data_IF_737766446913
#
_entry.id   IF_737766446913
#
_cell.length_a   1.000
_cell.length_b   1.000
_cell.length_c   1.000
_cell.angle_alpha   90.00
_cell.angle_beta   90.00
_cell.angle_gamma   90.00
#
_symmetry.space_group_name_H-M   'P 1'
#
loop_
_entity.id
_entity.type
_entity.pdbx_description
1 polymer ?
#
# COMPACT_ATOMS: atom_id res chain seq x y z
N UNK A 1 10.85 11.75 -34.82
CA UNK A 1 10.69 12.48 -33.08
C UNK A 1 11.38 12.31 -32.22
N UNK A 2 12.36 12.99 -32.02
CA UNK A 2 13.39 12.67 -30.93
C UNK A 2 13.13 12.19 -29.65
N UNK A 3 13.76 10.99 -28.84
CA UNK A 3 13.78 10.22 -27.88
C UNK A 3 13.89 11.30 -26.74
N UNK A 4 14.30 12.71 -26.78
CA UNK A 4 13.98 13.68 -26.04
C UNK A 4 12.34 14.23 -25.71
N UNK A 5 11.78 14.43 -26.65
CA UNK A 5 10.34 15.00 -26.33
C UNK A 5 9.41 13.89 -25.86
N UNK A 6 9.48 12.46 -25.62
CA UNK A 6 8.72 11.58 -25.08
C UNK A 6 9.45 11.06 -23.75
N UNK A 7 10.84 11.12 -23.24
CA UNK A 7 11.40 11.06 -21.82
C UNK A 7 10.94 12.35 -20.96
N UNK A 8 10.16 13.64 -21.64
CA UNK A 8 9.40 14.68 -20.81
C UNK A 8 7.98 13.96 -20.45
N UNK A 9 7.60 13.48 -21.10
CA UNK A 9 6.26 13.12 -21.16
C UNK A 9 6.27 11.56 -20.04
N UNK A 10 7.18 10.81 -19.92
CA UNK A 10 7.36 9.83 -18.72
C UNK A 10 7.71 10.54 -17.31
N UNK A 11 8.62 11.50 -17.53
CA UNK A 11 8.89 12.84 -16.57
C UNK A 11 7.86 13.11 -16.09
N UNK A 12 6.69 13.98 -17.16
CA UNK A 12 5.65 14.62 -16.50
C UNK A 12 5.23 13.85 -15.50
N UNK A 13 4.60 12.31 -15.66
CA UNK A 13 4.17 11.64 -14.91
C UNK A 13 4.80 11.17 -13.79
N UNK A 14 6.16 11.37 -13.51
CA UNK A 14 6.54 11.02 -12.26
C UNK A 14 6.47 12.18 -11.49
N UNK A 15 7.05 14.02 -12.04
CA UNK A 15 6.84 15.19 -11.57
C UNK A 15 5.77 15.35 -11.18
N UNK A 16 4.30 15.13 -11.84
CA UNK A 16 3.41 15.01 -10.99
C UNK A 16 3.32 14.70 -9.48
N UNK A 17 3.97 14.11 -8.75
CA UNK A 17 4.32 13.24 -7.45
C UNK A 17 5.01 14.30 -7.19
N UNK A 18 6.18 15.22 -7.22
CA UNK A 18 7.60 15.48 -6.66
C UNK A 18 7.39 16.96 -5.75
N UNK A 19 6.29 17.59 -5.68
CA UNK A 19 6.02 18.55 -4.84
C UNK A 19 4.74 18.31 -4.32
N UNK A 20 5.00 18.35 -2.47
CA UNK A 20 3.74 18.09 -1.36
C UNK A 20 2.70 19.35 -1.48
N UNK A 21 3.46 20.88 -1.80
CA UNK A 21 2.06 21.97 -2.08
C UNK A 21 1.35 21.45 -3.57
N UNK A 22 2.16 21.30 -4.83
CA UNK A 22 1.42 20.87 -5.99
C UNK A 22 0.23 19.83 -5.76
N UNK A 23 0.78 18.63 -4.93
CA UNK A 23 -0.01 17.47 -4.77
C UNK A 23 -1.57 17.92 -4.02
N UNK A 24 -1.39 18.77 -3.41
CA UNK A 24 -2.80 19.57 -2.62
C UNK A 24 -3.05 20.17 -3.33
N UNK A 25 -2.45 21.47 -4.46
CA UNK A 25 -3.36 22.00 -5.42
C UNK A 25 -3.90 21.21 -6.12
N UNK A 26 -3.60 20.14 -6.81
CA UNK A 26 -3.61 19.38 -7.85
C UNK A 26 -5.17 18.78 -7.25
N UNK A 27 -4.77 17.99 -5.87
CA UNK A 27 -6.13 17.38 -5.50
C UNK A 27 -7.43 18.29 -4.93
N UNK A 28 -6.86 19.53 -4.79
CA UNK A 28 -8.25 20.18 -4.86
C UNK A 28 -8.87 20.91 -5.83
N UNK A 29 -8.14 21.20 -6.95
CA UNK A 29 -8.46 20.99 -8.23
C UNK A 29 -9.38 19.94 -8.72
N UNK A 30 -9.21 18.69 -8.21
CA UNK A 30 -10.59 17.29 -8.81
C UNK A 30 -11.22 17.53 -7.72
N UNK A 31 -11.49 18.25 -6.50
CA UNK A 31 -12.72 17.92 -5.50
C UNK A 31 -14.00 18.55 -6.27
N UNK A 32 -15.08 18.03 -6.40
CA UNK A 32 -15.89 18.68 -6.85
C UNK A 32 -16.93 19.40 -5.98
N UNK A 33 -16.32 19.25 -4.70
CA UNK A 33 -17.02 20.76 -3.91
C UNK A 33 -16.82 21.52 -4.20
N UNK A 34 -15.09 22.11 -4.33
CA UNK A 34 -14.24 22.99 -4.64
C UNK A 34 -14.79 23.71 -6.15
N UNK A 35 -14.78 23.01 -7.54
CA UNK A 35 -15.14 23.05 -8.53
C UNK A 35 -16.66 23.35 -8.68
N UNK A 36 -17.11 22.66 -8.03
CA UNK A 36 -18.64 22.82 -8.22
C UNK A 36 -18.73 23.84 -7.56
N UNK A 37 -18.89 24.89 -6.45
CA UNK A 37 -18.84 25.62 -5.71
C UNK A 37 -18.46 26.93 -6.81
N UNK A 38 -16.92 26.74 -7.46
CA UNK A 38 -16.40 28.10 -8.36
C UNK A 38 -17.24 27.76 -9.49
N UNK A 39 -17.90 26.83 -10.15
CA UNK A 39 -18.64 26.79 -11.35
C UNK A 39 -20.16 27.69 -11.27
N UNK A 40 -20.62 27.21 -9.77
CA UNK A 40 -21.94 27.71 -9.69
C UNK A 40 -21.72 29.23 -9.18
N UNK A 41 -20.38 30.04 -8.86
CA UNK A 41 -20.46 31.59 -8.84
C UNK A 41 -19.91 31.89 -9.65
N UNK A 42 -19.22 31.35 -10.95
CA UNK A 42 -18.89 31.91 -11.72
C UNK A 42 -20.57 32.19 -12.72
N UNK A 43 -20.80 30.71 -12.48
CA UNK A 43 -22.67 30.80 -13.45
C UNK A 43 -23.08 31.97 -13.21
N UNK A 44 -23.46 31.77 -11.54
CA UNK A 44 -24.96 32.69 -11.07
C UNK A 44 -24.39 33.91 -10.47
N UNK A 45 -23.10 33.77 -10.00
CA UNK A 45 -22.45 34.95 -9.49
C UNK A 45 -21.33 36.24 -10.03
N UNK A 46 -21.23 36.25 -11.10
CA UNK A 46 -19.75 36.65 -11.95
C UNK A 46 -19.58 38.18 -11.09
N UNK A 47 -20.53 38.70 -10.81
CA UNK A 47 -20.06 40.41 -10.16
C UNK A 47 -19.88 40.49 -9.20
N UNK A 48 -19.83 39.39 -7.92
CA UNK A 48 -19.81 39.48 -6.79
C UNK A 48 -17.80 38.22 -6.87
N UNK A 49 -17.53 37.22 -7.89
CA UNK A 49 -16.42 37.22 -7.66
C UNK A 49 -15.51 37.87 -8.47
N UNK A 50 -16.18 38.55 -9.10
CA UNK A 50 -14.98 39.89 -9.53
C UNK A 50 -14.44 40.61 -8.58
N UNK A 51 -15.27 41.12 -7.72
CA UNK A 51 -15.12 41.88 -6.78
C UNK A 51 -14.30 41.73 -5.21
N UNK A 52 -14.26 41.03 -5.40
CA UNK A 52 -13.11 39.30 -4.63
C UNK A 52 -11.75 38.47 -5.18
N UNK A 53 -11.99 39.22 -6.37
CA UNK A 53 -10.69 38.58 -7.31
C UNK A 53 -9.77 39.99 -7.55
N UNK A 54 -8.25 39.53 -7.54
CA UNK A 54 -7.70 40.71 -8.46
C UNK A 54 -7.68 40.86 -9.59
N UNK A 55 -7.36 41.97 -10.01
CA UNK A 55 -7.83 42.90 -11.46
C UNK A 55 -7.01 41.85 -12.54
N UNK A 56 -5.76 41.47 -12.28
CA UNK A 56 -4.87 40.45 -13.01
C UNK A 56 -5.52 39.59 -13.22
N UNK A 57 -6.92 38.85 -12.92
CA UNK A 57 -7.10 37.23 -13.03
C UNK A 57 -8.60 37.39 -13.42
N UNK A 58 -9.25 38.81 -13.08
CA UNK A 58 -10.79 38.37 -14.09
C UNK A 58 -11.15 38.42 -14.93
N UNK A 59 -9.94 38.96 -15.85
CA UNK A 59 -10.40 38.24 -17.47
C UNK A 59 -10.38 36.84 -18.00
N UNK A 60 -9.19 36.50 -16.98
CA UNK A 60 -8.59 34.75 -16.89
C UNK A 60 -10.01 33.94 -16.66
N UNK A 61 -10.73 34.21 -14.93
CA UNK A 61 -11.22 33.50 -14.39
C UNK A 61 -12.66 33.63 -15.05
N UNK A 62 -12.89 34.55 -15.73
CA UNK A 62 -14.48 34.33 -16.99
C UNK A 62 -14.49 34.40 -18.26
N UNK A 63 -13.25 33.83 -18.19
CA UNK A 63 -13.09 33.59 -20.12
C UNK A 63 -13.67 31.86 -20.24
N UNK A 64 -14.68 32.00 -21.29
CA UNK A 64 -15.24 30.68 -21.56
C UNK A 64 -14.18 29.32 -21.37
N UNK A 65 -12.99 29.59 -21.60
CA UNK A 65 -11.99 28.47 -21.47
C UNK A 65 -12.06 28.45 -20.48
N UNK A 66 -11.76 28.84 -19.29
CA UNK A 66 -11.55 28.58 -17.62
C UNK A 66 -13.07 27.80 -17.09
N UNK A 67 -14.49 28.63 -18.03
CA UNK A 67 -15.74 27.43 -17.29
C UNK A 67 -15.31 26.47 -17.56
N UNK A 68 -15.28 26.19 -18.87
CA UNK A 68 -14.89 24.58 -19.65
C UNK A 68 -13.55 24.18 -18.49
N UNK A 69 -12.31 24.26 -18.64
CA UNK A 69 -11.81 23.69 -18.02
C UNK A 69 -12.17 23.57 -16.43
N UNK A 70 -12.88 24.15 -15.85
CA UNK A 70 -13.59 23.73 -14.67
C UNK A 70 -14.59 22.96 -14.86
N UNK A 71 -15.26 23.14 -15.68
CA UNK A 71 -16.67 21.80 -15.55
C UNK A 71 -16.03 20.60 -16.36
N UNK A 72 -15.15 20.39 -16.76
CA UNK A 72 -14.14 19.45 -16.97
C UNK A 72 -13.26 18.41 -15.99
N UNK A 73 -12.76 19.61 -14.85
CA UNK A 73 -12.14 18.98 -13.84
C UNK A 73 -13.39 18.59 -13.00
N UNK A 74 -14.44 19.25 -13.01
CA UNK A 74 -15.77 18.92 -12.35
C UNK A 74 -16.06 17.55 -12.57
N UNK A 75 -16.28 17.30 -13.84
CA UNK A 75 -16.71 15.74 -14.60
C UNK A 75 -16.02 14.85 -13.99
N UNK A 76 -14.20 14.64 -14.04
CA UNK A 76 -13.40 14.16 -13.71
C UNK A 76 -13.30 14.13 -12.44
N UNK A 77 -13.34 15.01 -11.52
CA UNK A 77 -13.82 15.02 -10.14
C UNK A 77 -14.52 13.88 -9.73
N UNK A 78 -15.90 13.99 -10.45
CA UNK A 78 -17.12 13.46 -9.71
C UNK A 78 -16.90 12.01 -10.16
N UNK A 79 -16.46 11.39 -11.64
CA UNK A 79 -16.24 10.21 -12.07
C UNK A 79 -15.22 9.74 -11.01
N UNK A 80 -13.89 10.11 -10.54
CA UNK A 80 -12.92 10.17 -9.56
C UNK A 80 -13.62 8.91 -8.26
N UNK A 81 -14.85 10.33 -7.70
CA UNK A 81 -15.80 9.72 -6.91
C UNK A 81 -16.20 8.27 -6.63
N UNK A 82 -16.82 8.44 -7.83
CA UNK A 82 -18.09 7.72 -8.21
C UNK A 82 -16.98 6.19 -8.30
N UNK A 83 -16.21 6.09 -9.20
CA UNK A 83 -15.08 5.00 -9.22
C UNK A 83 -14.40 4.80 -7.92
N UNK A 84 -14.28 5.24 -7.22
CA UNK A 84 -13.74 5.24 -5.82
C UNK A 84 -14.68 4.16 -5.03
N UNK A 85 -16.25 4.50 -4.82
CA UNK A 85 -17.08 4.25 -4.24
C UNK A 85 -18.12 2.97 -5.02
N UNK A 86 -17.44 2.97 -6.41
CA UNK A 86 -18.07 1.55 -7.05
C UNK A 86 -17.11 0.59 -6.60
N UNK A 87 -15.53 0.75 -6.47
CA UNK A 87 -14.68 -0.19 -6.39
C UNK A 87 -14.51 -0.43 -4.61
N UNK A 88 -15.19 0.36 -3.91
CA UNK A 88 -14.74 0.15 -2.44
C UNK A 88 -16.34 -1.06 -2.36
N UNK A 89 -17.47 -0.61 -2.95
CA UNK A 89 -18.80 -1.84 -2.81
C UNK A 89 -18.28 -3.01 -3.24
N UNK A 90 -17.41 -2.97 -4.72
CA UNK A 90 -17.49 -4.12 -5.49
C UNK A 90 -16.47 -5.22 -4.60
N UNK A 91 -15.34 -4.28 -3.84
CA UNK A 91 -14.44 -5.43 -3.06
C UNK A 91 -15.19 -5.68 -1.69
N UNK A 92 -16.29 -5.17 -1.26
CA UNK A 92 -17.11 -5.89 0.09
C UNK A 92 -18.25 -6.42 -0.10
N UNK A 93 -18.49 -6.82 -1.60
CA UNK A 93 -19.70 -7.66 -2.06
C UNK A 93 -20.68 -7.19 -2.52
N UNK A 94 -20.64 -5.58 -2.73
CA UNK A 94 -21.93 -4.63 -2.74
C UNK A 94 -22.55 -4.61 -1.41
N UNK A 95 -21.95 -4.82 -0.45
CA UNK A 95 -22.51 -4.14 1.02
C UNK A 95 -21.61 -3.44 1.45
N UNK A 96 -22.92 -2.11 2.32
CA UNK A 96 -22.39 -1.04 3.19
C UNK A 96 -21.99 -1.61 4.54
N UNK A 97 -22.71 -2.17 4.92
CA UNK A 97 -22.25 -2.98 6.34
C UNK A 97 -20.76 -3.32 6.88
N UNK A 98 -20.43 -2.83 7.43
CA UNK A 98 -19.18 -3.04 7.57
C UNK A 98 -18.85 -2.38 9.22
N UNK A 99 -18.61 -3.50 10.23
CA UNK A 99 -18.20 -3.60 11.69
C UNK A 99 -17.43 -4.26 11.90
N UNK A 100 -16.17 -3.57 12.84
CA UNK A 100 -15.19 -3.89 13.23
C UNK A 100 -15.41 -3.75 15.32
N UNK A 101 -15.61 -4.64 15.80
CA UNK A 101 -15.81 -4.78 17.41
C UNK A 101 -14.59 -4.99 18.13
N UNK A 102 -13.92 -4.21 18.33
CA UNK A 102 -12.73 -4.44 18.97
C UNK A 102 -12.79 -4.87 20.30
N UNK A 103 -13.46 -5.44 21.20
CA UNK A 103 -13.73 -6.28 22.08
C UNK A 103 -13.82 -7.93 21.78
N UNK A 104 -14.23 -7.81 20.20
CA UNK A 104 -14.28 -9.23 19.93
C UNK A 104 -12.97 -9.60 18.98
N UNK A 105 -12.14 -8.64 18.84
CA UNK A 105 -10.79 -8.96 17.74
C UNK A 105 -9.57 -9.07 18.21
N UNK A 106 -8.94 -10.17 17.60
CA UNK A 106 -7.62 -10.15 17.87
C UNK A 106 -6.81 -10.00 16.95
N UNK A 107 -6.03 -9.31 16.44
CA UNK A 107 -4.81 -8.80 15.38
C UNK A 107 -3.98 -9.33 16.10
N UNK A 108 -3.28 -10.16 14.85
CA UNK A 108 -2.41 -10.90 14.69
C UNK A 108 -1.48 -10.73 13.42
N UNK A 109 0.19 -10.04 13.97
CA UNK A 109 1.22 -9.07 12.65
C UNK A 109 2.23 -10.31 12.85
N UNK A 110 2.51 -10.51 11.49
CA UNK A 110 3.91 -11.18 11.44
C UNK A 110 5.22 -10.18 11.38
N UNK A 111 5.63 -10.34 11.50
CA UNK A 111 7.44 -9.35 11.66
C UNK A 111 6.88 -7.82 12.01
N UNK A 112 6.55 -8.16 13.77
CA UNK A 112 5.88 -7.25 14.65
C UNK A 112 6.77 -6.25 15.69
N UNK A 113 8.19 -7.02 15.18
CA UNK A 113 8.80 -6.61 16.57
C UNK A 113 9.98 -5.43 15.85
N UNK A 114 9.82 -4.79 14.69
CA UNK A 114 10.19 -3.83 13.96
C UNK A 114 9.96 -3.07 12.99
N UNK A 115 10.34 -2.21 12.21
CA UNK A 115 9.55 -1.36 11.19
C UNK A 115 8.17 -0.66 11.35
N UNK A 116 7.44 -0.86 10.26
CA UNK A 116 6.17 -0.59 9.85
C UNK A 116 5.63 -1.89 11.07
N UNK A 117 5.78 -3.23 11.66
CA UNK A 117 5.29 -4.26 12.24
C UNK A 117 5.11 -4.06 13.84
N UNK A 118 6.15 -3.23 14.06
CA UNK A 118 6.01 -2.93 15.52
C UNK A 118 5.22 -1.45 15.97
N UNK A 119 5.39 -0.67 14.72
CA UNK A 119 4.19 0.54 15.19
C UNK A 119 2.73 0.38 14.83
N UNK A 120 2.74 -0.42 13.89
CA UNK A 120 1.03 -0.70 13.35
C UNK A 120 0.61 -1.72 14.80
N UNK A 121 1.74 -2.69 15.65
CA UNK A 121 1.18 -3.03 16.43
C UNK A 121 0.81 -1.94 17.80
N UNK A 122 1.66 -1.31 18.03
CA UNK A 122 1.68 -0.23 19.29
C UNK A 122 0.23 0.77 18.66
N UNK A 123 -0.35 0.99 17.44
CA UNK A 123 -1.38 1.83 16.88
C UNK A 123 -2.36 1.10 17.53
N UNK A 124 -2.32 -0.11 17.21
CA UNK A 124 -3.97 -1.22 17.70
C UNK A 124 -3.80 -1.43 18.84
N UNK A 125 -3.00 -1.30 19.47
CA UNK A 125 -2.78 -1.30 21.08
C UNK A 125 -3.46 -0.62 21.98
N UNK A 126 -3.02 0.79 21.21
CA UNK A 126 -3.21 2.30 21.42
C UNK A 126 -4.90 2.37 20.84
N UNK A 127 -5.84 1.92 20.05
CA UNK A 127 -6.88 1.74 19.97
C UNK A 127 -7.59 0.74 20.92
N UNK A 128 -6.87 -0.07 22.06
CA UNK A 128 -7.72 -0.75 22.74
C UNK A 128 -7.76 -2.35 21.81
N UNK A 129 -7.62 -2.71 20.82
CA UNK A 129 -7.32 -4.00 20.40
C UNK A 129 -6.62 -5.00 21.30
N UNK A 130 -6.95 -6.70 20.74
CA UNK A 130 -6.13 -7.34 21.59
C UNK A 130 -4.72 -7.65 20.63
N UNK A 131 -3.28 -7.44 20.33
CA UNK A 131 -2.11 -7.82 19.73
C UNK A 131 -1.53 -8.79 19.86
N UNK A 132 -1.70 -10.35 18.74
CA UNK A 132 -0.35 -11.06 18.74
C UNK A 132 0.93 -10.22 17.75
N UNK A 133 1.97 -10.53 18.53
CA UNK A 133 3.20 -9.92 17.05
C UNK A 133 3.66 -11.58 17.57
N UNK A 134 4.26 -12.29 16.02
CA UNK A 134 4.73 -13.17 15.55
C UNK A 134 6.11 -12.20 14.94
N UNK A 135 7.48 -13.14 15.21
CA UNK A 135 8.46 -12.27 14.94
C UNK A 135 9.95 -13.44 15.41
N UNK A 136 10.53 -13.52 14.44
CA UNK A 136 12.20 -14.12 15.07
C UNK A 136 12.59 -13.54 15.75
N UNK A 137 13.12 -12.62 16.13
CA UNK A 137 13.07 -11.42 17.27
C UNK A 137 12.71 -10.56 18.01
N UNK A 138 13.26 -11.05 19.37
CA UNK A 138 12.24 -10.33 20.17
C UNK A 138 12.25 -8.67 20.21
N UNK A 139 10.88 -7.73 20.53
CA UNK A 139 10.75 -6.59 20.24
C UNK A 139 12.04 -5.93 21.03
N UNK A 140 12.35 -4.95 20.51
CA UNK A 140 13.58 -3.76 20.98
C UNK A 140 13.16 -3.31 22.42
N UNK A 141 12.47 -2.79 21.99
CA UNK A 141 11.16 -1.98 23.55
C UNK A 141 10.34 -2.86 23.99
N UNK A 142 10.05 -3.22 25.42
CA UNK A 142 9.10 -3.76 25.88
C UNK A 142 7.22 -3.19 24.92
N UNK A 143 6.68 -4.57 25.02
CA UNK A 143 5.62 -4.44 24.57
C UNK A 143 4.87 -3.55 25.47
N UNK A 144 3.34 -3.22 25.57
CA UNK A 144 2.56 -2.93 26.33
C UNK A 144 1.27 -4.40 26.72
N UNK A 145 0.79 -4.32 28.02
CA UNK A 145 0.35 -5.57 28.53
C UNK A 145 -0.68 -6.29 27.26
N UNK A 146 -0.92 -5.33 26.47
CA UNK A 146 -2.43 -5.76 25.23
C UNK A 146 -1.70 -6.11 24.68
N UNK A 147 -0.08 -6.45 23.91
CA UNK A 147 0.01 -7.05 23.05
C UNK A 147 1.12 -8.59 23.22
N UNK A 148 1.00 -9.25 23.00
CA UNK A 148 1.91 -10.36 23.05
C UNK A 148 2.45 -11.21 21.89
N UNK A 149 3.71 -11.22 22.57
CA UNK A 149 4.77 -11.74 21.77
C UNK A 149 5.27 -13.44 21.71
N UNK A 150 5.46 -13.77 20.10
CA UNK A 150 5.43 -14.73 20.25
C UNK A 150 6.87 -15.22 19.53
N UNK A 151 8.40 -15.71 19.45
CA UNK A 151 8.84 -16.14 18.95
C UNK A 151 9.23 -17.02 17.75
N UNK A 152 8.52 -16.35 16.49
CA UNK A 152 8.24 -17.56 15.40
C UNK A 152 8.66 -17.22 14.15
N UNK A 153 9.40 -18.42 13.55
CA UNK A 153 9.83 -18.21 12.22
C UNK A 153 9.08 -18.67 11.24
N UNK A 154 8.03 -17.64 10.49
CA UNK A 154 7.03 -17.95 10.25
C UNK A 154 7.37 -18.32 8.32
N UNK A 155 8.33 -19.28 8.21
CA UNK A 155 8.86 -20.19 6.97
C UNK A 155 8.45 -21.48 7.58
N UNK A 156 8.50 -21.94 8.62
CA UNK A 156 8.35 -22.94 9.81
C UNK A 156 6.86 -23.65 10.31
N UNK A 157 6.05 -24.54 9.04
CA UNK A 157 4.91 -24.73 9.18
C UNK A 157 4.58 -25.95 11.15
N UNK A 158 5.76 -25.88 11.74
CA UNK A 158 5.68 -26.68 13.22
C UNK A 158 5.65 -25.44 14.02
N UNK A 159 6.71 -24.38 13.69
CA UNK A 159 6.51 -23.39 14.59
C UNK A 159 5.71 -22.65 14.95
N UNK A 160 4.56 -21.87 13.57
CA UNK A 160 3.68 -21.67 13.26
C UNK A 160 2.65 -22.33 14.16
N UNK A 161 2.51 -23.69 13.92
CA UNK A 161 1.00 -24.33 14.34
C UNK A 161 1.50 -24.53 16.65
N UNK A 162 2.39 -24.24 16.65
CA UNK A 162 2.79 -24.38 18.18
C UNK A 162 2.35 -23.33 18.70
N UNK A 163 3.10 -21.81 17.90
CA UNK A 163 2.41 -20.46 18.57
C UNK A 163 0.98 -20.52 18.05
N UNK A 164 0.40 -20.75 17.62
CA UNK A 164 -1.01 -20.97 17.33
C UNK A 164 -1.77 -21.54 18.09
N UNK A 165 -1.42 -22.71 18.42
CA UNK A 165 -2.24 -23.20 19.66
C UNK A 165 -2.28 -22.55 20.58
N UNK A 166 -0.70 -21.96 21.48
CA UNK A 166 -0.81 -20.99 22.76
C UNK A 166 -1.52 -19.63 22.11
N UNK A 167 -1.95 -19.38 21.23
CA UNK A 167 -2.76 -18.06 20.94
C UNK A 167 -4.07 -18.42 21.23
N UNK A 168 -4.34 -19.14 20.46
CA UNK A 168 -5.86 -19.82 20.67
C UNK A 168 -6.18 -20.56 22.05
N UNK A 169 -5.39 -20.77 23.00
CA UNK A 169 -5.74 -21.17 24.51
C UNK A 169 -5.93 -19.50 25.15
N UNK A 170 -5.12 -18.86 25.03
CA UNK A 170 -5.13 -17.33 25.71
C UNK A 170 -5.83 -16.18 25.24
N UNK A 171 -6.01 -16.49 24.12
CA UNK A 171 -6.97 -15.44 23.20
C UNK A 171 -8.04 -15.46 22.10
N UNK A 172 -8.17 -16.84 22.03
CA UNK A 172 -9.04 -17.78 20.95
C UNK A 172 -8.75 -17.30 19.61
N UNK A 173 -9.35 -17.95 18.57
CA UNK A 173 -9.20 -17.39 17.38
C UNK A 173 -8.86 -16.04 16.97
N UNK A 174 -7.34 -15.99 15.83
CA UNK A 174 -7.24 -14.42 15.71
C UNK A 174 -8.29 -13.82 14.64
N UNK A 175 -8.95 -13.21 14.66
CA UNK A 175 -9.79 -12.31 13.43
C UNK A 175 -9.21 -11.59 12.41
N UNK A 176 -8.16 -10.85 12.96
CA UNK A 176 -7.29 -10.39 11.68
C UNK A 176 -5.74 -10.80 11.99
N UNK A 177 -5.35 -11.37 10.21
CA UNK A 177 -4.01 -11.72 9.73
C UNK A 177 -3.60 -10.43 9.35
N UNK A 178 -2.24 -10.14 9.74
CA UNK A 178 -1.52 -8.97 9.09
C UNK A 178 -0.25 -9.56 8.66
N UNK A 179 -0.09 -10.32 7.28
CA UNK A 179 0.90 -10.98 6.81
C UNK A 179 2.28 -9.54 6.04
N UNK A 180 2.85 -9.37 7.36
CA UNK A 180 3.96 -8.48 7.36
C UNK A 180 5.29 -8.52 7.21
N UNK A 181 5.59 -9.64 7.75
CA UNK A 181 6.72 -10.37 7.67
C UNK A 181 7.84 -10.34 6.41
N UNK A 182 8.47 -9.74 5.87
CA UNK A 182 9.80 -9.65 4.81
C UNK A 182 11.02 -9.09 4.94
N UNK A 183 11.70 -9.50 3.93
CA UNK A 183 13.33 -9.40 3.88
C UNK A 183 13.53 -9.17 2.30
N UNK A 184 14.82 -8.75 2.20
CA UNK A 184 15.22 -8.55 0.53
C UNK A 184 16.86 -7.85 1.21
N UNK A 185 17.42 -8.38 0.02
CA UNK A 185 18.79 -8.17 0.06
C UNK A 185 19.47 -6.98 -0.68
N UNK A 186 18.70 -6.36 -1.96
CA UNK A 186 18.98 -5.54 -2.87
C UNK A 186 19.98 -6.09 -4.06
N UNK A 187 20.19 -7.08 -4.41
CA UNK A 187 20.99 -7.74 -5.04
C UNK A 187 20.79 -8.13 -6.35
N UNK A 188 21.43 -8.26 -7.42
CA UNK A 188 21.38 -8.51 -8.99
C UNK A 188 21.22 -9.83 -8.82
N UNK A 189 20.23 -10.51 -9.84
CA UNK A 189 20.19 -11.60 -10.03
C UNK A 189 21.38 -12.92 -10.79
N UNK A 190 22.59 -11.97 -10.96
CA UNK A 190 24.23 -12.83 -10.88
C UNK A 190 25.04 -13.01 -9.51
N UNK A 191 24.67 -12.34 -8.29
CA UNK A 191 25.49 -11.60 -7.42
C UNK A 191 24.39 -11.96 -6.23
N UNK A 192 23.39 -12.08 -6.16
CA UNK A 192 22.05 -12.85 -5.11
C UNK A 192 22.38 -14.46 -4.94
N UNK A 193 22.87 -15.21 -3.82
CA UNK A 193 23.38 -16.19 -3.44
C UNK A 193 21.49 -16.91 -3.74
N UNK A 194 21.32 -18.26 -3.79
CA UNK A 194 20.74 -18.76 -4.15
C UNK A 194 20.01 -18.94 -2.67
N UNK A 195 20.54 -19.25 -1.89
CA UNK A 195 20.36 -19.17 -0.21
C UNK A 195 19.50 -18.18 0.06
N UNK A 196 20.10 -16.62 -0.26
CA UNK A 196 18.98 -15.65 -0.33
C UNK A 196 18.07 -15.67 -0.91
N UNK A 197 17.85 -15.75 -2.56
CA UNK A 197 16.70 -15.47 -2.93
C UNK A 197 15.84 -16.52 -2.47
N UNK A 198 16.24 -17.99 -2.19
CA UNK A 198 15.19 -18.97 -1.46
C UNK A 198 14.66 -18.12 -0.29
N UNK A 199 15.56 -17.90 0.86
CA UNK A 199 14.73 -17.01 1.77
C UNK A 199 13.87 -16.07 1.74
N UNK A 200 13.89 -15.20 0.42
CA UNK A 200 13.04 -14.21 -0.03
C UNK A 200 11.53 -14.70 -0.25
N UNK A 201 11.65 -15.90 -0.97
CA UNK A 201 10.53 -16.15 -1.22
C UNK A 201 9.81 -17.45 -0.39
N UNK A 202 10.54 -17.68 0.79
CA UNK A 202 9.99 -18.38 1.86
C UNK A 202 9.51 -17.52 3.09
N UNK A 203 9.89 -16.74 3.36
CA UNK A 203 9.56 -15.22 4.04
C UNK A 203 8.49 -14.75 3.44
N UNK A 204 8.76 -13.69 2.34
CA UNK A 204 7.80 -13.02 1.55
C UNK A 204 6.57 -13.40 0.81
N UNK A 205 6.77 -14.43 0.48
CA UNK A 205 5.54 -15.18 0.07
C UNK A 205 5.42 -16.98 0.34
N UNK A 206 6.01 -17.83 0.27
CA UNK A 206 5.53 -19.03 1.28
C UNK A 206 4.73 -18.67 2.70
N UNK A 207 5.03 -18.03 3.42
CA UNK A 207 4.78 -17.59 4.73
C UNK A 207 3.71 -17.35 4.64
N UNK A 208 2.78 -16.74 3.69
CA UNK A 208 1.81 -16.08 3.83
C UNK A 208 0.60 -17.09 3.21
N UNK A 209 1.00 -18.37 2.55
CA UNK A 209 -0.07 -19.38 2.19
C UNK A 209 -0.34 -20.60 3.71
N UNK A 210 1.13 -20.11 4.46
CA UNK A 210 1.15 -20.53 5.95
C UNK A 210 0.43 -20.37 6.80
N UNK A 211 0.54 -19.59 6.92
CA UNK A 211 -0.50 -18.10 7.77
C UNK A 211 -1.99 -18.32 7.68
N UNK A 212 -1.92 -18.38 6.28
CA UNK A 212 -3.40 -18.49 5.75
C UNK A 212 -3.70 -19.84 6.24
N UNK A 213 -3.52 -21.02 6.28
CA UNK A 213 -3.45 -22.12 5.92
C UNK A 213 -3.89 -22.75 7.53
N UNK A 214 -3.25 -21.74 8.67
CA UNK A 214 -3.32 -21.58 10.14
C UNK A 214 -4.56 -21.13 10.33
N UNK A 215 -4.76 -19.82 10.21
CA UNK A 215 -5.51 -18.95 10.22
C UNK A 215 -6.73 -18.94 9.63
N UNK A 216 -6.95 -19.30 8.46
CA UNK A 216 -7.90 -18.39 7.54
C UNK A 216 -9.49 -19.90 7.98
N UNK A 217 -9.08 -20.93 8.31
CA UNK A 217 -10.33 -22.13 8.59
C UNK A 217 -11.21 -21.45 9.74
N UNK A 218 -10.62 -20.89 11.00
CA UNK A 218 -11.30 -20.61 12.10
C UNK A 218 -12.22 -18.83 11.34
N UNK A 219 -11.87 -18.48 10.62
CA UNK A 219 -12.26 -17.03 9.80
C UNK A 219 -13.26 -17.80 8.77
N UNK A 220 -13.37 -18.35 8.18
CA UNK A 220 -14.48 -18.99 7.54
C UNK A 220 -15.31 -19.92 8.18
N UNK A 221 -14.78 -20.05 9.02
CA UNK A 221 -16.12 -20.99 10.11
C UNK A 221 -17.23 -20.20 10.41
N UNK A 222 -16.68 -18.94 11.02
CA UNK A 222 -17.15 -17.84 11.30
C UNK A 222 -17.39 -16.57 10.55
N UNK A 223 -17.48 -17.16 9.05
CA UNK A 223 -17.63 -15.91 8.53
C UNK A 223 -17.48 -14.84 8.58
N UNK A 224 -16.24 -14.06 9.86
CA UNK A 224 -15.98 -13.16 9.96
C UNK A 224 -14.08 -12.86 10.22
N UNK A 225 -13.54 -12.38 9.64
CA UNK A 225 -12.30 -12.08 9.50
C UNK A 225 -11.51 -10.74 8.73
N UNK A 226 -10.32 -10.95 9.14
CA UNK A 226 -9.52 -9.91 7.75
C UNK A 226 -8.22 -10.00 7.06
N UNK A 227 -7.57 -10.54 6.19
CA UNK A 227 -6.41 -11.11 5.94
C UNK A 227 -6.36 -9.56 4.91
N UNK A 228 -5.16 -9.04 6.00
CA UNK A 228 -4.06 -8.14 5.53
C UNK A 228 -2.73 -8.48 4.55
N UNK A 229 -2.14 -8.25 3.62
CA UNK A 229 -1.23 -8.55 2.60
C UNK A 229 -0.64 -7.46 2.96
N UNK A 230 0.80 -7.40 3.40
CA UNK A 230 1.74 -5.94 3.17
C UNK A 230 2.52 -6.55 1.76
N UNK A 231 2.17 -5.77 0.87
CA UNK A 231 3.08 -5.58 -0.88
C UNK A 231 3.99 -4.87 -0.92
N UNK A 232 4.10 -4.38 -2.04
CA UNK A 232 4.52 -2.77 -2.77
C UNK A 232 4.68 -2.44 -3.78
N UNK A 233 4.92 -1.30 -4.24
CA UNK A 233 4.78 -1.22 -5.18
C UNK A 233 6.16 -1.23 -5.80
N UNK A 234 6.66 -2.67 -5.44
CA UNK A 234 7.49 -3.53 -6.39
C UNK A 234 6.72 -5.11 -7.33
N UNK A 235 5.25 -4.90 -6.46
CA UNK A 235 4.20 -5.84 -7.34
C UNK A 235 3.85 -5.22 -8.76
N UNK A 236 4.07 -4.29 -9.09
CA UNK A 236 4.16 -3.36 -10.27
C UNK A 236 5.13 -3.06 -11.01
N UNK A 237 6.07 -2.27 -10.28
CA UNK A 237 7.76 -2.00 -11.26
C UNK A 237 8.59 -2.48 -10.56
N UNK A 238 9.40 -3.16 -11.14
CA UNK A 238 10.76 -3.74 -11.03
C UNK A 238 12.00 -2.90 -11.11
N UNK A 239 12.91 -2.70 -10.17
CA UNK A 239 13.89 -2.14 -10.11
C UNK A 239 15.43 -3.34 -10.77
N UNK A 240 16.17 -2.40 -11.60
CA UNK A 240 17.75 -3.48 -11.15
C UNK A 240 17.69 -3.59 -9.65
N UNK A 241 18.62 -4.53 -9.43
CA UNK A 241 18.86 -5.48 -8.41
C UNK A 241 17.97 -5.63 -7.51
N UNK A 242 16.69 -5.68 -8.07
CA UNK A 242 15.65 -6.16 -6.81
C UNK A 242 14.73 -7.33 -6.98
N UNK A 243 15.13 -8.00 -8.21
CA UNK A 243 14.37 -8.81 -9.26
C UNK A 243 13.36 -9.85 -8.16
N UNK A 244 14.20 -10.58 -7.47
CA UNK A 244 13.30 -11.68 -6.63
C UNK A 244 12.78 -10.73 -5.69
N UNK A 245 12.78 -9.71 -4.76
CA UNK A 245 12.45 -9.24 -4.26
C UNK A 245 10.71 -8.75 -4.74
N UNK A 246 10.52 -8.28 -5.80
CA UNK A 246 9.60 -7.66 -6.28
C UNK A 246 8.66 -8.73 -7.26
N UNK A 247 9.20 -10.12 -7.42
CA UNK A 247 8.86 -11.54 -7.62
C UNK A 247 8.24 -11.77 -6.83
N UNK A 248 8.50 -11.33 -4.93
CA UNK A 248 7.53 -11.92 -4.53
C UNK A 248 6.41 -10.94 -3.67
N UNK A 249 7.10 -9.71 -3.90
CA UNK A 249 5.57 -8.51 -4.23
C UNK A 249 4.42 -8.75 -5.01
N UNK A 250 5.02 -9.42 -6.28
CA UNK A 250 3.52 -9.24 -7.08
C UNK A 250 3.67 -10.62 -6.66
N UNK A 251 4.10 -12.11 -6.53
CA UNK A 251 3.13 -13.21 -5.97
C UNK A 251 2.19 -12.81 -4.52
N UNK A 252 2.26 -12.21 -3.73
CA UNK A 252 1.54 -11.45 -2.79
C UNK A 252 0.60 -10.80 -2.91
N UNK A 253 0.73 -10.03 -4.19
CA UNK A 253 -0.19 -9.35 -4.82
C UNK A 253 -1.35 -10.56 -5.50
N UNK A 254 -1.25 -11.34 -6.19
CA UNK A 254 -1.42 -12.66 -7.07
C UNK A 254 -2.59 -13.46 -5.85
N UNK A 255 -1.78 -13.69 -4.37
CA UNK A 255 -1.99 -14.25 -3.78
C UNK A 255 -3.50 -13.81 -2.77
N UNK A 256 -3.33 -12.90 -2.74
CA UNK A 256 -4.07 -11.43 -2.25
C UNK A 256 -5.87 -11.34 -3.05
N UNK A 257 -5.53 -11.78 -4.23
CA UNK A 257 -6.49 -11.61 -5.02
C UNK A 257 -7.32 -12.82 -5.42
N UNK A 258 -6.27 -14.40 -5.40
CA UNK A 258 -6.64 -15.23 -5.40
C UNK A 258 -7.74 -15.33 -4.11
N UNK A 259 -7.15 -15.24 -3.20
CA UNK A 259 -7.72 -15.87 -1.73
C UNK A 259 -9.02 -15.06 -1.73
N UNK A 260 -9.06 -13.81 -2.04
CA UNK A 260 -10.45 -13.11 -2.35
C UNK A 260 -11.32 -13.93 -3.21
N UNK A 261 -10.94 -14.47 -4.28
CA UNK A 261 -12.02 -15.53 -4.85
C UNK A 261 -12.18 -16.35 -4.28
N UNK A 262 -11.36 -17.21 -2.99
CA UNK A 262 -11.65 -18.20 -2.90
C UNK A 262 -12.63 -18.32 -1.73
N UNK A 263 -12.63 -16.54 -0.83
CA UNK A 263 -13.12 -16.79 0.23
C UNK A 263 -14.84 -16.06 -0.42
N UNK A 264 -14.97 -15.69 -1.36
CA UNK A 264 -16.09 -16.13 -2.05
C UNK A 264 -16.66 -16.67 -3.04
N UNK A 265 -16.00 -17.38 -3.20
CA UNK A 265 -16.55 -18.40 -4.62
C UNK A 265 -16.33 -19.99 -3.85
N UNK A 266 -15.71 -20.34 -3.32
CA UNK A 266 -14.84 -21.40 -2.79
C UNK A 266 -15.02 -22.00 -1.46
N UNK A 267 -15.17 -20.99 -0.47
CA UNK A 267 -15.81 -20.92 0.99
C UNK A 267 -16.94 -20.53 1.33
N UNK A 268 -17.94 -20.07 0.32
CA UNK A 268 -19.09 -19.09 0.81
C UNK A 268 -18.94 -18.13 2.24
N UNK A 269 -17.22 -16.94 2.32
CA UNK A 269 -17.16 -16.63 3.44
C UNK A 269 -17.31 -14.93 3.19
N UNK A 270 -18.28 -14.52 2.15
CA UNK A 270 -18.02 -13.24 1.59
C UNK A 270 -17.79 -11.75 2.83
N UNK A 271 -18.22 -12.49 4.13
CA UNK A 271 -17.72 -11.46 4.68
C UNK A 271 -15.81 -11.49 5.92
N UNK A 272 -15.28 -12.58 5.11
CA UNK A 272 -13.74 -12.68 5.88
C UNK A 272 -13.51 -11.69 5.01
N UNK A 273 -12.95 -10.55 5.36
CA UNK A 273 -12.48 -9.31 4.47
C UNK A 273 -10.84 -9.29 4.31
N UNK A 274 -10.10 -8.49 2.82
CA UNK A 274 -9.01 -8.97 2.39
C UNK A 274 -8.58 -7.28 1.91
N UNK A 275 -7.33 -6.96 2.88
CA UNK A 275 -6.57 -5.77 2.10
C UNK A 275 -5.50 -6.24 1.48
N UNK A 276 -4.99 -5.33 0.71
CA UNK A 276 -3.74 -5.96 0.18
C UNK A 276 -3.01 -3.80 0.00
N UNK A 277 -1.46 -3.63 0.47
CA UNK A 277 -1.35 -2.39 0.78
C UNK A 277 0.41 -2.53 -0.28
N UNK A 278 0.11 -1.51 -0.77
CA UNK A 278 1.57 -1.59 -1.98
C UNK A 278 1.93 -0.05 -1.62
N UNK A 279 2.76 -0.16 -0.54
CA UNK A 279 3.68 1.24 -0.46
C UNK A 279 4.75 1.21 -1.23
N UNK A 280 5.31 2.50 -1.59
CA UNK A 280 6.70 2.87 -2.17
C UNK A 280 8.05 2.67 -1.19
N UNK A 281 8.89 3.50 -1.23
CA UNK A 281 10.24 3.03 -0.22
C UNK A 281 9.33 4.03 1.18
N UNK A 282 9.77 3.42 2.08
CA UNK A 282 9.20 3.52 3.89
C UNK A 282 10.48 3.28 4.80
N UNK A 283 11.04 4.62 5.30
CA UNK A 283 11.95 4.52 6.54
C UNK A 283 12.09 3.56 7.08
N UNK A 284 12.59 2.59 7.33
CA UNK A 284 12.61 1.42 8.26
C UNK A 284 13.88 0.46 8.00
N UNK A 285 14.51 -0.20 8.75
CA UNK A 285 15.78 -1.07 9.09
C UNK A 285 15.75 -1.62 7.41
N UNK A 286 14.87 -2.21 6.68
CA UNK A 286 14.80 -3.35 5.49
C UNK A 286 15.60 -2.09 4.42
N UNK A 287 15.27 -0.93 4.52
CA UNK A 287 15.98 -0.23 3.35
C UNK A 287 17.00 0.79 4.30
N UNK A 288 17.52 0.80 5.33
CA UNK A 288 18.41 2.08 5.83
C UNK A 288 19.34 2.02 5.05
N UNK A 289 20.31 1.22 4.89
CA UNK A 289 21.35 1.52 3.91
C UNK A 289 21.21 2.01 2.84
N UNK A 290 20.04 1.96 2.39
CA UNK A 290 19.95 2.09 0.72
C UNK A 290 19.44 3.74 1.04
N UNK A 291 18.86 4.07 1.98
CA UNK A 291 18.24 5.51 2.35
C UNK A 291 19.61 6.55 2.32
N UNK A 292 20.55 5.70 2.97
CA UNK A 292 22.02 6.71 3.78
C UNK A 292 22.66 6.57 2.45
N UNK A 293 22.35 6.27 1.08
CA UNK A 293 23.32 6.46 0.03
C UNK A 293 23.52 8.07 -0.82
N UNK A 294 24.01 8.41 -0.46
CA UNK A 294 23.77 10.09 -1.07
C UNK A 294 23.16 10.01 -2.74
N UNK A 295 23.21 9.14 -3.30
CA UNK A 295 22.72 9.03 -4.97
C UNK A 295 21.20 8.47 -4.41
N UNK A 296 20.41 7.84 -3.49
CA UNK A 296 19.43 7.63 -3.19
C UNK A 296 18.23 8.77 -3.42
N UNK A 297 17.72 9.13 -4.52
CA UNK A 297 16.81 10.69 -4.76
C UNK A 297 15.52 9.94 -4.65
N UNK A 298 14.70 9.12 -4.39
CA UNK A 298 13.43 8.46 -4.58
C UNK A 298 13.13 8.88 -3.35
N UNK A 299 11.97 9.43 -3.10
CA UNK A 299 11.16 9.74 -1.85
C UNK A 299 11.08 8.54 -1.16
N UNK A 300 11.29 8.82 0.34
CA UNK A 300 10.76 7.80 1.21
C UNK A 300 9.22 8.32 1.94
N UNK A 301 8.63 7.27 2.57
CA UNK A 301 7.57 7.89 2.98
C UNK A 301 7.84 7.18 4.75
N UNK A 302 7.37 8.38 5.33
CA UNK A 302 7.58 8.05 6.96
C UNK A 302 6.41 6.75 7.36
N UNK A 303 7.21 5.97 8.30
CA UNK A 303 6.31 4.49 8.52
C UNK A 303 4.86 4.95 8.85
N UNK A 304 4.71 5.94 10.08
CA UNK A 304 3.77 6.20 10.55
C UNK A 304 2.59 6.85 9.18
N UNK A 305 2.95 7.02 8.30
CA UNK A 305 2.07 6.95 7.03
C UNK A 305 1.09 5.67 6.60
N UNK A 306 2.10 4.64 6.38
CA UNK A 306 1.70 3.61 5.61
C UNK A 306 0.96 2.78 6.89
N UNK A 307 1.39 2.50 8.30
CA UNK A 307 1.00 2.08 9.80
C UNK A 307 -1.33 3.06 9.84
N UNK A 308 -0.78 4.21 9.57
CA UNK A 308 -2.22 5.02 10.38
C UNK A 308 -2.96 4.27 8.73
N UNK A 309 -2.97 4.00 7.45
CA UNK A 309 -3.18 3.85 6.46
C UNK A 309 -3.67 1.87 6.48
N UNK A 310 -3.13 1.24 7.14
CA UNK A 310 -3.45 0.18 7.15
C UNK A 310 -4.59 -0.30 8.56
N UNK A 311 -3.93 0.37 9.80
CA UNK A 311 -4.90 0.34 10.76
C UNK A 311 -6.10 1.24 10.79
N UNK A 312 -6.24 2.08 10.17
CA UNK A 312 -7.61 2.83 9.41
C UNK A 312 -8.49 1.48 8.76
N UNK A 313 -8.05 1.27 7.91
CA UNK A 313 -8.44 0.25 6.87
C UNK A 313 -8.80 -0.83 7.64
N UNK A 314 -7.71 -1.64 8.13
CA UNK A 314 -8.41 -2.75 9.15
C UNK A 314 -10.27 -2.45 10.39
N UNK A 315 -9.32 -1.29 11.01
CA UNK A 315 -11.06 -0.44 12.16
C UNK A 315 -12.12 -0.16 11.18
N UNK A 316 -11.62 0.03 9.96
CA UNK A 316 -13.54 0.18 9.17
C UNK A 316 -14.11 -1.10 9.00
N UNK A 317 -13.51 -2.13 8.74
CA UNK A 317 -13.83 -3.62 8.87
C UNK A 317 -14.61 -3.60 7.38
N UNK A 318 -13.66 -3.21 6.55
CA UNK A 318 -13.57 -3.61 4.71
C UNK A 318 -12.79 -3.65 4.67
N UNK A 319 -13.16 -4.46 3.42
CA UNK A 319 -11.72 -5.12 2.49
C UNK A 319 -11.02 -3.87 1.94
N UNK A 320 -9.95 -3.56 1.20
CA UNK A 320 -9.48 -2.74 0.63
C UNK A 320 -8.20 -3.13 -0.15
N UNK A 321 -7.90 -1.79 -1.33
CA UNK A 321 -6.71 -1.89 -1.80
C UNK A 321 -5.82 -0.66 -1.73
N UNK A 322 -4.62 -0.27 -0.91
CA UNK A 322 -4.20 0.59 -0.47
C UNK A 322 -2.59 0.56 -1.10
N UNK A 323 -2.46 2.30 -1.94
CA UNK A 323 -1.69 2.64 -2.72
C UNK A 323 -1.04 3.63 -2.05
N UNK A 324 0.61 3.53 -2.04
CA UNK A 324 0.99 4.60 -1.11
C UNK A 324 2.28 5.02 -1.45
N UNK A 325 2.56 6.41 -2.06
CA UNK A 325 1.23 7.20 -2.11
C UNK A 325 0.45 7.25 -2.96
N UNK A 326 -0.93 7.93 -2.26
CA UNK A 326 -1.62 7.61 -3.53
C UNK A 326 -1.62 8.11 -4.69
N UNK A 327 -0.96 8.99 -5.37
CA UNK A 327 -0.03 9.06 -5.98
C UNK A 327 0.14 8.49 -7.65
N UNK A 328 0.70 7.50 -6.62
CA UNK A 328 1.59 5.98 -7.61
C UNK A 328 -0.09 4.78 -7.89
N UNK A 329 -0.70 5.63 -7.47
CA UNK A 329 -2.07 4.57 -8.03
C UNK A 329 -2.29 4.09 -9.25
N UNK A 330 -1.81 4.99 -10.55
CA UNK A 330 -1.56 5.01 -11.61
C UNK A 330 -1.16 3.80 -12.08
N UNK A 331 0.21 3.73 -11.79
CA UNK A 331 1.04 2.95 -11.92
C UNK A 331 1.05 1.05 -11.58
N UNK A 332 -0.04 0.98 -11.23
CA UNK A 332 -0.68 -0.19 -10.65
C UNK A 332 -1.11 -0.65 -12.25
N UNK A 333 -1.61 0.50 -13.11
CA UNK A 333 -1.94 0.22 -14.47
C UNK A 333 -1.15 -0.21 -15.13
N UNK A 334 0.12 -0.18 -15.21
CA UNK A 334 1.49 -0.05 -16.35
C UNK A 334 1.19 -1.42 -17.02
N UNK A 335 0.66 -2.51 -16.39
CA UNK A 335 0.51 -3.53 -17.80
C UNK A 335 -0.33 -3.59 -18.86
N UNK A 336 -1.34 -2.86 -18.60
CA UNK A 336 -2.23 -2.30 -19.44
C UNK A 336 -1.78 -0.78 -20.35
N UNK A 337 -0.91 -0.36 -20.25
CA UNK A 337 0.21 0.63 -21.20
C UNK A 337 0.81 0.13 -22.79
N UNK A 338 1.10 0.27 -23.39
CA UNK A 338 1.29 0.31 -24.47
C UNK A 338 2.33 -0.15 -24.52
N UNK A 339 3.48 -0.84 -24.71
CA UNK A 339 4.60 -1.72 -24.37
C UNK A 339 5.77 -0.74 -24.86
N UNK A 340 5.94 0.29 -25.57
CA UNK A 340 6.86 1.33 -25.59
C UNK A 340 6.43 1.96 -24.73
N UNK A 341 5.81 2.72 -23.81
CA UNK A 341 5.51 3.11 -22.85
C UNK A 341 5.86 2.71 -21.41
N UNK A 342 5.60 1.49 -21.56
CA UNK A 342 5.84 0.22 -20.22
C UNK A 342 7.59 0.62 -20.14
N UNK A 343 7.99 0.39 -21.62
CA UNK A 343 9.93 -0.07 -21.67
C UNK A 343 10.39 1.63 -21.04
N UNK A 344 9.95 2.16 -21.57
CA UNK A 344 10.33 3.75 -21.48
C UNK A 344 10.11 4.22 -20.02
N UNK A 345 9.05 3.79 -19.24
CA UNK A 345 8.94 4.17 -17.18
C UNK A 345 10.06 3.53 -17.00
N UNK A 346 10.12 1.94 -17.23
CA UNK A 346 10.85 0.88 -16.50
C UNK A 346 12.28 1.16 -17.04
N UNK A 347 12.87 1.68 -17.71
CA UNK A 347 14.39 2.20 -18.13
C UNK A 347 14.53 4.13 -17.57
N UNK A 348 13.55 4.31 -17.24
CA UNK A 348 13.84 5.84 -16.53
C UNK A 348 14.44 5.58 -14.93
N UNK A 349 13.20 4.31 -14.62
CA UNK A 349 13.54 3.96 -12.60
C UNK A 349 14.40 3.18 -12.70
N UNK A 350 14.53 2.22 -13.35
CA UNK A 350 15.61 0.87 -13.28
C UNK A 350 17.14 1.23 -12.65
N UNK A 351 17.59 2.53 -13.06
CA UNK A 351 18.83 3.04 -12.59
C UNK A 351 19.11 3.33 -10.83
N UNK A 352 17.59 3.18 -10.58
CA UNK A 352 17.91 4.12 -8.94
C UNK A 352 18.45 3.30 -7.73
N UNK A 353 18.59 1.63 -8.37
CA UNK A 353 19.54 0.97 -7.33
C UNK A 353 20.49 -0.12 -7.95
N UNK A 354 21.15 0.55 -9.24
CA UNK A 354 22.31 0.02 -9.87
C UNK A 354 23.27 0.90 -8.84
N UNK A 355 23.24 1.95 -8.26
CA UNK A 355 24.48 2.39 -7.53
C UNK A 355 24.79 1.59 -6.58
N UNK A 356 24.24 0.36 -6.42
CA UNK A 356 24.65 -0.44 -5.47
C UNK A 356 25.87 -1.45 -5.81
N UNK A 357 26.85 -1.82 -5.76
CA UNK A 357 28.01 -2.37 -6.13
C UNK A 357 27.28 -3.58 -6.09
N UNK A 358 28.16 -4.81 -6.60
CA UNK A 358 27.99 -6.09 -6.92
C UNK A 358 27.98 -6.60 -5.22
N UNK A 359 28.96 -5.90 -4.58
CA UNK A 359 29.12 -6.57 -2.89
C UNK A 359 27.91 -5.41 -2.10
N UNK A 360 27.19 -4.90 -2.49
CA UNK A 360 25.98 -4.40 -1.77
C UNK A 360 26.65 -2.32 -0.88
N UNK A 361 28.18 -2.51 -1.77
CA UNK A 361 29.14 -1.53 -1.50
C UNK A 361 28.54 -0.58 -2.30
N UNK A 362 29.15 0.60 -2.11
CA UNK A 362 29.14 2.11 -3.22
C UNK A 362 29.81 1.53 -4.44
N UNK A 363 29.38 1.26 -5.68
CA UNK A 363 29.75 1.94 -6.58
C UNK A 363 30.54 2.81 -6.92
N UNK A 364 31.88 2.53 -6.80
CA UNK A 364 32.92 4.16 -7.34
C UNK A 364 32.61 4.72 -8.82
#
# INVERSE_FOLDING_TARGET
MSPTKFSRIAQSIVFFGERTHTSTILGASFDPKLTGALLVALLYYPERLQSILPARLRSYVISPAFVRALNTLLVFGVLRKVNRKLSQLALNGWKSNARFVKSQEVVLITGGSSGIGEIMARDFSSKGVKVVVMDINPPKNPFPSNIQFYRVDVTSSSNIAAAASEIRKSYGDPTVLINNAGIGYLKTILHGTEDQIRRTFEVNTISHFLMAKEFLPAMIKKNHGHIVTIASMASYVVHASNVDYSCTKASALAFHEGLAAELKFRYNAPNVRTTVVNPAWIRTPLIEAMIAHPEFKDKVLEPETVTNAVVNQVLSGRSGQIILPGELSVLSTIRAWPSWLQTSFRNMIAPSLAMFDEQGKTAT
#
